data_IF_837171656931
#
_entry.id   IF_837171656931
#
_cell.length_a   1.000
_cell.length_b   1.000
_cell.length_c   1.000
_cell.angle_alpha   90.00
_cell.angle_beta   90.00
_cell.angle_gamma   90.00
#
_symmetry.space_group_name_H-M   'P 1'
#
loop_
_entity.id
_entity.type
_entity.pdbx_description
1 polymer ?
#
# COMPACT_ATOMS: atom_id res chain seq x y z
N UNK A 1 0.30 -1.70 -3.45
CA UNK A 1 -0.95 -2.73 -2.87
C UNK A 1 -1.11 -3.37 -1.69
N UNK A 2 -1.26 -2.76 -0.57
CA UNK A 2 -1.21 -4.41 0.61
C UNK A 2 -2.17 -4.49 1.31
N UNK A 3 -1.99 -5.90 2.03
CA UNK A 3 -3.55 -6.38 2.61
C UNK A 3 -3.95 -5.55 3.35
N UNK A 4 -4.95 -4.76 3.85
CA UNK A 4 -5.39 -4.51 5.10
C UNK A 4 -4.90 -4.87 6.41
N UNK A 5 -4.35 -4.10 7.32
CA UNK A 5 -3.80 -4.07 8.61
C UNK A 5 -3.44 -3.10 8.92
N UNK A 6 -3.38 -3.20 10.05
CA UNK A 6 -2.92 -1.76 11.05
C UNK A 6 -1.07 -1.70 11.28
N UNK A 7 -1.01 -2.53 11.19
CA UNK A 7 0.45 -3.24 11.70
C UNK A 7 1.10 -2.89 10.15
N UNK A 8 0.29 -3.11 9.18
CA UNK A 8 1.07 -2.87 7.59
C UNK A 8 0.88 -1.63 7.00
N UNK A 9 -0.36 -0.61 7.47
CA UNK A 9 0.05 0.43 7.82
C UNK A 9 0.90 1.49 8.14
N UNK A 10 1.62 1.02 10.14
CA UNK A 10 2.25 1.82 10.47
C UNK A 10 3.88 1.32 9.88
N UNK A 11 3.72 0.09 9.66
CA UNK A 11 5.55 -0.75 8.83
C UNK A 11 5.20 0.36 7.85
N UNK A 12 4.43 0.12 6.65
CA UNK A 12 4.58 1.52 5.44
C UNK A 12 4.87 2.70 5.74
N UNK A 13 4.28 3.62 6.55
CA UNK A 13 4.26 4.83 6.97
C UNK A 13 5.50 5.19 7.14
N UNK A 14 6.41 4.36 8.61
CA UNK A 14 7.31 4.79 8.93
C UNK A 14 8.22 4.26 7.81
N UNK A 15 8.58 3.66 7.10
CA UNK A 15 9.05 2.92 6.20
C UNK A 15 9.14 4.19 4.66
N UNK A 16 8.15 4.59 4.24
CA UNK A 16 8.04 5.47 3.16
C UNK A 16 8.65 6.82 3.44
N UNK A 17 8.37 7.10 4.96
CA UNK A 17 8.88 8.74 5.78
C UNK A 17 10.13 8.24 5.71
N UNK A 18 10.69 7.34 5.78
CA UNK A 18 12.73 7.37 5.76
C UNK A 18 13.43 6.96 4.05
N UNK A 19 12.49 6.81 3.29
CA UNK A 19 12.63 7.18 1.93
C UNK A 19 12.44 8.71 1.42
N UNK A 20 12.50 9.39 1.87
CA UNK A 20 11.95 10.42 1.56
C UNK A 20 10.56 10.59 1.19
N UNK A 21 9.43 9.70 1.11
CA UNK A 21 8.30 9.76 0.31
C UNK A 21 7.48 10.09 1.37
N UNK A 22 6.04 10.43 1.22
CA UNK A 22 4.79 10.69 1.51
C UNK A 22 4.30 9.92 1.07
N UNK A 23 3.01 9.69 2.14
CA UNK A 23 1.61 9.02 1.88
C UNK A 23 0.53 10.29 1.28
N UNK A 24 0.21 10.24 -0.24
CA UNK A 24 -0.57 11.31 -0.29
C UNK A 24 -2.10 10.79 -0.14
N UNK A 25 -2.33 9.74 -0.21
CA UNK A 25 -4.03 9.31 -0.03
C UNK A 25 -3.63 7.86 0.04
N UNK A 26 -4.93 7.11 1.40
CA UNK A 26 -4.63 5.40 1.23
C UNK A 26 -6.64 5.61 0.79
N UNK A 27 -6.55 4.23 -0.25
CA UNK A 27 -7.98 3.82 -0.60
C UNK A 27 -7.89 2.36 -0.68
N UNK A 28 -9.04 2.16 0.56
CA UNK A 28 -9.56 0.49 1.08
C UNK A 28 -10.21 0.32 -0.50
N UNK A 29 -9.59 -1.16 -0.75
CA UNK A 29 -10.40 -1.98 -1.71
C UNK A 29 -10.45 -3.09 -1.44
N UNK A 30 -11.27 -3.93 -1.98
CA UNK A 30 -12.36 -5.13 -1.84
C UNK A 30 -11.46 -5.79 -3.16
N UNK A 31 -10.46 -6.61 -3.77
CA UNK A 31 -10.17 -6.91 -4.50
C UNK A 31 -10.62 -8.76 -4.61
N UNK A 32 -10.87 -9.09 -5.41
CA UNK A 32 -11.43 -10.67 -5.95
C UNK A 32 -10.65 -11.02 -6.29
N UNK A 33 -9.50 -12.30 -6.35
CA UNK A 33 -8.31 -12.47 -6.64
C UNK A 33 -8.78 -14.30 -6.93
N UNK A 34 -8.37 -14.48 -7.84
CA UNK A 34 -8.57 -16.20 -8.31
C UNK A 34 -7.58 -17.07 -7.51
N UNK A 35 -7.26 -18.52 -7.78
CA UNK A 35 -6.79 -18.87 -7.63
C UNK A 35 -5.30 -18.89 -7.86
N UNK A 36 -4.40 -18.13 -7.32
CA UNK A 36 -2.96 -17.30 -7.36
C UNK A 36 -1.92 -18.19 -7.26
N UNK A 37 -2.43 -18.85 -5.86
CA UNK A 37 -0.75 -19.16 -5.08
C UNK A 37 -1.46 -20.95 -4.47
N UNK A 38 -0.68 -21.35 -4.32
CA UNK A 38 -0.22 -23.54 -4.46
C UNK A 38 -1.71 -23.52 -3.20
N UNK A 39 -1.61 -22.75 -2.31
CA UNK A 39 -2.03 -22.89 -0.92
C UNK A 39 -3.40 -22.11 -1.03
N UNK A 40 -4.07 -21.68 -1.85
CA UNK A 40 -5.30 -21.39 -2.24
C UNK A 40 -5.92 -22.55 -2.23
N UNK A 41 -7.42 -22.75 -1.32
CA UNK A 41 -8.15 -23.75 -1.85
C UNK A 41 -9.37 -23.51 -2.61
N UNK A 42 -10.04 -22.56 -2.91
CA UNK A 42 -11.04 -21.71 -2.78
C UNK A 42 -10.62 -21.00 -4.49
N UNK A 43 -11.57 -20.95 -5.79
CA UNK A 43 -11.39 -20.95 -6.91
C UNK A 43 -11.50 -18.99 -7.05
N UNK A 44 -11.97 -18.49 -6.09
CA UNK A 44 -12.64 -17.09 -5.86
C UNK A 44 -12.14 -16.40 -4.22
N UNK A 45 -10.83 -15.49 -3.80
CA UNK A 45 -10.41 -15.44 -2.70
C UNK A 45 -10.72 -13.69 -2.82
N UNK A 46 -11.47 -13.20 -1.73
CA UNK A 46 -12.01 -11.79 -1.72
C UNK A 46 -10.28 -11.26 -0.62
N UNK A 47 -10.10 -10.43 -0.65
CA UNK A 47 -9.28 -9.97 -0.11
C UNK A 47 -9.23 -8.41 0.29
N UNK A 48 -9.60 -7.69 1.35
CA UNK A 48 -8.94 -6.14 1.74
C UNK A 48 -7.69 -5.73 1.74
N UNK A 49 -7.94 -4.75 0.81
CA UNK A 49 -6.73 -4.45 0.80
C UNK A 49 -6.79 -2.63 1.14
N UNK A 50 -5.53 -2.24 1.10
CA UNK A 50 -5.77 -0.76 0.96
C UNK A 50 -4.27 -0.27 -0.37
N UNK A 51 -4.94 0.59 -1.25
CA UNK A 51 -4.12 1.05 -2.15
C UNK A 51 -3.33 2.37 -1.68
N UNK A 52 -2.18 2.62 -2.06
CA UNK A 52 -1.10 3.35 -1.43
C UNK A 52 -1.00 4.54 -2.82
N UNK A 53 -1.19 5.81 -2.57
CA UNK A 53 -0.34 6.90 -3.24
C UNK A 53 0.89 7.18 -2.90
N UNK A 54 2.02 7.10 -3.39
CA UNK A 54 3.50 7.92 -2.73
C UNK A 54 3.47 9.54 -3.61
N UNK A 55 4.26 10.00 -3.17
CA UNK A 55 5.02 11.01 -3.76
C UNK A 55 6.04 11.44 -3.16
N UNK A 56 7.00 11.19 -3.94
CA UNK A 56 8.36 12.06 -3.26
C UNK A 56 8.25 13.51 -2.72
N UNK A 57 8.75 13.83 -1.55
CA UNK A 57 8.96 15.14 -1.20
C UNK A 57 10.44 15.54 -2.21
N UNK A 58 10.12 16.22 -3.32
CA UNK A 58 10.65 16.71 -4.57
C UNK A 58 12.00 17.63 -3.47
N UNK A 59 13.43 17.59 -3.80
CA UNK A 59 14.45 18.54 -3.09
C UNK A 59 14.35 19.40 -4.03
N UNK A 60 13.18 19.81 -5.56
CA UNK A 60 14.24 20.94 -5.92
C UNK A 60 13.25 22.06 -5.95
N UNK A 61 12.80 22.55 -4.68
CA UNK A 61 12.53 23.96 -4.30
C UNK A 61 12.95 24.74 -2.99
N UNK A 62 14.15 24.40 -3.22
CA UNK A 62 15.08 25.32 -2.12
C UNK A 62 15.87 26.41 -3.11
N UNK A 63 15.42 26.97 -3.67
CA UNK A 63 16.24 27.86 -4.87
C UNK A 63 15.07 29.14 -5.01
N UNK A 64 14.93 29.96 -4.07
CA UNK A 64 15.08 31.55 -4.30
C UNK A 64 14.77 32.03 -2.73
#
# INVERSE_FOLDING_TARGET
LHKRSDSVRLFLEDKIRRMDGKISWIKEINLTIGRTYQFHKKRKYQVEADLYRITHLDQSCNSR
#
